data_IF_272153642796
#
_entry.id   IF_272153642796
#
_cell.length_a   1.000
_cell.length_b   1.000
_cell.length_c   1.000
_cell.angle_alpha   90.00
_cell.angle_beta   90.00
_cell.angle_gamma   90.00
#
_symmetry.space_group_name_H-M   'P 1'
#
loop_
_entity.id
_entity.type
_entity.pdbx_description
1 polymer ?
#
# COMPACT_ATOMS: atom_id res chain seq x y z
N UNK A 1 -26.13 14.66 11.22
CA UNK A 1 -24.56 13.92 10.25
C UNK A 1 -23.71 13.84 11.55
N UNK A 2 -23.55 12.11 11.45
CA UNK A 2 -22.14 11.81 12.38
C UNK A 2 -21.29 12.57 12.24
N UNK A 3 -20.30 12.95 12.61
CA UNK A 3 -19.07 13.76 11.78
C UNK A 3 -18.38 11.97 11.55
N UNK A 4 -17.89 12.30 10.36
CA UNK A 4 -17.12 11.31 9.83
C UNK A 4 -15.48 11.48 10.28
N UNK A 5 -15.37 10.81 11.62
CA UNK A 5 -14.01 10.60 12.13
C UNK A 5 -13.31 10.17 11.28
N UNK A 6 -12.44 10.97 10.73
CA UNK A 6 -11.01 10.73 9.98
C UNK A 6 -9.66 10.05 10.36
N UNK A 7 -10.26 10.12 12.04
CA UNK A 7 -9.01 9.37 12.89
C UNK A 7 -9.11 8.15 12.80
N UNK A 8 -10.39 7.78 12.87
CA UNK A 8 -11.04 6.39 12.86
C UNK A 8 -9.54 5.07 11.80
N UNK A 9 -9.58 4.14 12.16
CA UNK A 9 -8.45 3.49 12.02
C UNK A 9 -8.68 2.49 10.45
N UNK A 10 -10.17 2.61 10.77
CA UNK A 10 -11.29 2.03 8.94
C UNK A 10 -10.74 3.03 7.89
N UNK A 11 -11.08 4.73 8.27
CA UNK A 11 -10.90 5.69 7.67
C UNK A 11 -9.68 5.94 7.32
N UNK A 12 -8.66 5.81 7.84
CA UNK A 12 -7.22 6.12 7.67
C UNK A 12 -6.99 5.09 6.59
N UNK A 13 -7.00 3.65 6.90
CA UNK A 13 -6.49 3.10 5.91
C UNK A 13 -7.83 3.06 4.41
N UNK A 14 -9.08 3.41 4.47
CA UNK A 14 -9.55 3.43 3.22
C UNK A 14 -9.30 4.90 2.67
N UNK A 15 -8.61 5.47 2.84
CA UNK A 15 -7.79 6.51 2.78
C UNK A 15 -6.34 6.73 1.62
N UNK A 16 -5.90 5.39 2.48
CA UNK A 16 -4.56 5.08 2.19
C UNK A 16 -4.60 4.95 1.13
N UNK A 17 -5.67 3.66 1.04
CA UNK A 17 -5.93 2.78 -0.55
C UNK A 17 -6.24 3.33 -1.50
N UNK A 18 -7.12 4.50 -0.89
CA UNK A 18 -7.71 5.41 -2.17
C UNK A 18 -6.56 6.30 -2.42
N UNK A 19 -5.69 7.02 -1.60
CA UNK A 19 -4.62 7.67 -2.36
C UNK A 19 -3.79 7.11 -3.03
N UNK A 20 -3.35 5.82 -2.72
CA UNK A 20 -2.30 5.10 -3.65
C UNK A 20 -3.03 5.05 -4.99
N UNK A 21 -4.08 5.04 -5.02
CA UNK A 21 -4.92 4.96 -6.77
C UNK A 21 -4.98 6.36 -7.63
N UNK A 22 -5.43 7.26 -6.43
CA UNK A 22 -5.13 8.82 -6.98
C UNK A 22 -3.18 9.16 -7.69
N UNK A 23 -2.86 8.61 -6.77
CA UNK A 23 -0.90 8.86 -7.22
C UNK A 23 -0.39 10.19 -6.84
N UNK A 24 0.80 10.77 -7.56
CA UNK A 24 1.22 11.87 -7.63
C UNK A 24 1.77 12.09 -5.89
N UNK A 25 1.27 13.08 -5.52
CA UNK A 25 1.83 13.79 -3.92
C UNK A 25 0.87 13.06 -3.11
N UNK A 26 -0.45 12.39 -3.13
CA UNK A 26 -1.22 11.52 -2.75
C UNK A 26 -0.57 10.16 -2.33
N UNK A 27 0.91 9.74 -2.70
CA UNK A 27 1.52 8.64 -2.43
C UNK A 27 2.08 8.34 -1.01
N UNK A 28 3.05 9.99 -0.73
CA UNK A 28 3.29 10.09 0.62
C UNK A 28 2.37 10.36 2.11
N UNK A 29 1.23 10.92 1.06
CA UNK A 29 0.00 10.98 2.59
C UNK A 29 -0.19 9.61 2.63
N UNK A 30 -0.14 8.77 1.87
CA UNK A 30 -0.73 7.20 2.28
C UNK A 30 0.45 6.66 2.67
N UNK A 31 1.72 6.79 2.62
CA UNK A 31 2.75 6.41 3.36
C UNK A 31 2.94 6.89 4.83
N UNK A 32 2.79 8.06 4.91
CA UNK A 32 2.80 8.82 5.86
C UNK A 32 1.30 7.79 7.12
N UNK A 33 -0.01 7.60 6.24
CA UNK A 33 -1.24 7.27 6.73
C UNK A 33 -0.92 5.90 7.38
N UNK A 34 0.31 4.74 7.00
CA UNK A 34 0.49 3.32 7.03
C UNK A 34 1.81 3.89 8.02
N UNK A 35 2.49 4.94 8.28
CA UNK A 35 3.97 4.85 9.36
C UNK A 35 2.89 5.20 11.00
N UNK A 36 1.62 5.92 10.45
CA UNK A 36 1.22 6.59 11.86
C UNK A 36 0.39 5.25 12.89
N UNK A 37 0.02 4.50 12.03
CA UNK A 37 -0.75 3.12 11.90
C UNK A 37 0.48 2.32 12.36
N UNK A 38 1.74 1.84 11.94
CA UNK A 38 2.74 1.09 12.12
C UNK A 38 3.23 1.59 13.51
N UNK A 39 3.28 3.04 14.22
CA UNK A 39 3.52 3.78 15.77
C UNK A 39 2.29 3.01 16.68
N UNK A 40 1.09 2.96 16.21
CA UNK A 40 -0.14 2.79 16.60
C UNK A 40 -0.24 1.72 17.22
N UNK A 41 -0.35 0.39 16.06
CA UNK A 41 -0.55 -1.09 16.43
C UNK A 41 0.69 -1.94 15.54
N UNK A 42 0.69 -3.04 16.25
CA UNK A 42 1.82 -3.88 15.85
C UNK A 42 2.02 -3.90 14.34
N UNK A 43 3.50 -4.20 14.00
CA UNK A 43 3.79 -4.19 12.54
C UNK A 43 3.34 -5.22 11.97
N UNK A 44 1.90 -4.97 11.68
CA UNK A 44 1.34 -6.41 10.53
C UNK A 44 2.03 -6.61 9.18
N UNK A 45 1.95 -7.73 8.34
CA UNK A 45 2.58 -7.74 6.92
C UNK A 45 1.34 -7.16 5.51
N UNK A 46 -0.08 -6.36 6.66
CA UNK A 46 -0.38 -5.64 6.03
C UNK A 46 -0.02 -4.24 5.39
N UNK A 47 0.63 -3.94 6.92
CA UNK A 47 0.95 -2.29 7.28
C UNK A 47 2.41 -2.53 6.57
N UNK A 48 2.99 -3.48 6.45
CA UNK A 48 4.34 -3.65 5.57
C UNK A 48 4.55 -3.64 4.29
N UNK A 49 3.18 -4.16 3.89
CA UNK A 49 3.03 -4.77 2.10
C UNK A 49 2.66 -2.96 1.88
N UNK A 50 1.86 -2.24 2.99
CA UNK A 50 1.38 -1.04 2.19
C UNK A 50 1.66 0.17 1.97
N UNK A 51 3.13 0.21 3.07
CA UNK A 51 4.43 1.09 3.22
C UNK A 51 5.66 0.80 1.93
N UNK A 52 5.84 -0.49 1.60
CA UNK A 52 6.44 -0.63 0.41
C UNK A 52 5.60 -0.58 -0.96
N UNK A 53 3.91 -1.01 -1.09
CA UNK A 53 3.62 0.15 -2.33
C UNK A 53 3.76 1.16 -2.49
N UNK A 54 4.02 2.39 -1.61
CA UNK A 54 3.99 3.61 -1.73
C UNK A 54 5.20 4.01 -2.07
N UNK A 55 6.33 3.31 -1.45
CA UNK A 55 8.39 3.27 -1.62
C UNK A 55 8.39 2.93 -3.02
N UNK A 56 7.84 1.67 -4.08
CA UNK A 56 7.78 1.57 -5.22
C UNK A 56 7.15 2.90 -5.95
N UNK A 57 6.13 3.45 -5.93
CA UNK A 57 5.42 4.96 -6.58
C UNK A 57 6.46 5.53 -6.54
N UNK A 58 7.14 5.91 -5.05
CA UNK A 58 8.23 7.19 -5.16
C UNK A 58 9.37 6.59 -5.23
N UNK A 59 9.84 5.98 -6.10
CA UNK A 59 11.00 5.23 -6.89
C UNK A 59 11.79 4.50 -5.80
N UNK A 60 11.96 4.44 -4.60
CA UNK A 60 12.31 3.76 -3.29
C UNK A 60 12.60 2.16 -3.33
N UNK A 61 13.29 1.69 -4.43
CA UNK A 61 12.93 -0.03 -4.38
C UNK A 61 13.79 -0.67 -3.58
N UNK A 62 14.65 0.69 -2.98
CA UNK A 62 15.69 -0.53 -1.77
C UNK A 62 14.74 -0.34 -0.25
N UNK A 63 14.07 0.31 0.15
CA UNK A 63 13.54 0.64 1.14
C UNK A 63 11.93 -0.23 1.25
N UNK A 64 11.70 -0.61 -0.08
CA UNK A 64 10.50 -1.44 -0.40
C UNK A 64 10.63 -2.84 -0.42
N UNK A 65 11.80 -3.27 -1.07
CA UNK A 65 12.54 -4.87 -0.85
C UNK A 65 12.54 -5.11 0.65
N UNK A 66 13.35 -4.16 1.70
CA UNK A 66 13.54 -4.18 3.01
C UNK A 66 12.00 -4.47 3.47
N UNK A 67 11.14 -3.59 3.49
CA UNK A 67 9.78 -3.38 3.80
C UNK A 67 9.14 -5.35 3.63
N UNK A 68 9.27 -5.35 2.50
CA UNK A 68 8.58 -6.76 1.86
C UNK A 68 9.65 -7.88 2.30
N UNK A 69 10.44 -8.51 2.90
CA UNK A 69 11.20 -9.13 3.22
C UNK A 69 11.42 -8.89 5.52
N UNK A 70 10.74 -7.62 5.72
CA UNK A 70 10.05 -8.16 6.66
C UNK A 70 8.67 -8.68 7.09
N UNK A 71 7.92 -8.27 5.77
CA UNK A 71 6.87 -8.69 5.81
C UNK A 71 6.53 -10.18 5.69
N UNK A 72 7.24 -10.63 4.32
CA UNK A 72 7.87 -12.62 4.48
C UNK A 72 7.90 -13.07 6.16
N UNK A 73 9.00 -12.21 6.67
CA UNK A 73 9.40 -13.03 8.02
C UNK A 73 8.02 -13.07 8.70
N UNK A 74 7.07 -12.34 8.79
CA UNK A 74 5.91 -12.30 9.99
C UNK A 74 4.93 -13.18 9.86
N UNK A 75 4.58 -14.48 11.13
CA UNK A 75 3.82 -15.42 10.93
C UNK A 75 2.42 -14.84 9.98
N UNK A 76 2.36 -15.92 8.61
CA UNK A 76 1.22 -15.35 7.76
C UNK A 76 -0.17 -15.55 8.48
N UNK A 77 -0.68 -14.59 9.20
CA UNK A 77 -1.95 -15.04 9.62
C UNK A 77 -3.16 -14.47 9.06
N UNK A 78 -2.70 -13.73 7.70
CA UNK A 78 -4.06 -13.43 6.42
C UNK A 78 -3.41 -14.24 5.45
N UNK A 79 -3.62 -15.62 5.77
CA UNK A 79 -3.21 -16.24 4.34
C UNK A 79 -4.49 -15.80 2.55
N UNK A 80 -4.97 -15.07 2.74
CA UNK A 80 -5.93 -14.15 1.72
C UNK A 80 -5.23 -12.85 0.81
N UNK A 81 -4.27 -12.40 1.53
CA UNK A 81 -3.94 -11.28 1.13
C UNK A 81 -3.09 -11.24 -0.50
N UNK A 82 -2.17 -12.04 -0.23
CA UNK A 82 -1.01 -12.50 -0.97
C UNK A 82 -1.41 -13.20 -2.16
N UNK A 83 -2.12 -13.52 -2.31
CA UNK A 83 -2.49 -14.21 -3.85
C UNK A 83 -3.60 -13.30 -4.83
N UNK A 84 -4.17 -12.08 -3.51
CA UNK A 84 -4.93 -10.95 -4.41
C UNK A 84 -4.12 -10.08 -4.73
N UNK A 85 -3.12 -9.81 -3.59
CA UNK A 85 -2.56 -8.92 -3.74
C UNK A 85 -1.62 -8.50 -5.35
N UNK A 86 -0.61 -9.91 -5.30
CA UNK A 86 0.61 -10.35 -6.20
C UNK A 86 -0.59 -10.45 -7.61
N UNK A 87 -1.85 -11.42 -7.68
CA UNK A 87 -2.42 -10.93 -8.87
C UNK A 87 -2.94 -9.91 -9.70
N UNK A 88 -3.42 -8.91 -8.55
CA UNK A 88 -3.65 -7.33 -8.72
C UNK A 88 -2.81 -6.78 -9.05
N UNK A 89 -1.31 -6.53 -8.61
CA UNK A 89 0.50 -6.20 -9.01
C UNK A 89 0.51 -6.52 -10.39
N UNK A 90 0.58 -8.07 -10.90
CA UNK A 90 0.44 -8.26 -12.34
C UNK A 90 -0.35 -8.38 -13.31
N UNK A 91 -1.49 -7.87 -12.93
CA UNK A 91 -2.82 -7.18 -13.51
C UNK A 91 -2.60 -5.45 -13.85
N UNK A 92 -1.98 -5.05 -12.46
CA UNK A 92 -1.77 -3.69 -12.85
C UNK A 92 -0.78 -3.20 -13.56
N UNK A 93 0.14 -3.84 -13.75
CA UNK A 93 1.33 -3.64 -14.57
C UNK A 93 1.37 -4.07 -15.96
N UNK A 94 0.42 -5.17 -16.06
CA UNK A 94 -0.38 -5.52 -17.37
C UNK A 94 -1.31 -4.56 -17.94
N UNK A 95 -1.62 -3.65 -17.32
CA UNK A 95 -2.37 -2.67 -18.10
C UNK A 95 -2.12 -1.28 -17.86
N UNK A 96 -0.82 -1.20 -17.12
CA UNK A 96 -0.06 0.35 -17.29
C UNK A 96 0.86 -0.17 -18.82
N UNK A 97 1.58 -1.21 -18.92
CA UNK A 97 2.05 -1.49 -20.23
C UNK A 97 1.25 -1.13 -21.75
N UNK A 98 0.47 -1.78 -21.14
CA UNK A 98 -1.04 -1.51 -22.52
C UNK A 98 -1.39 0.14 -22.58
N UNK A 99 -1.20 0.73 -21.45
CA UNK A 99 -1.50 1.87 -21.70
C UNK A 99 -0.69 3.09 -22.22
N UNK A 100 0.47 2.79 -21.69
CA UNK A 100 1.59 3.22 -22.47
C UNK A 100 1.87 2.86 -24.01
N UNK A 101 1.64 1.68 -23.91
CA UNK A 101 1.48 1.13 -25.81
C UNK A 101 0.69 2.22 -26.67
N UNK A 102 -0.92 2.78 -25.57
CA UNK A 102 -1.61 3.11 -26.40
C UNK A 102 -1.34 4.66 -26.51
N UNK A 103 -0.76 5.15 -26.06
CA UNK A 103 -0.33 6.72 -25.82
C UNK A 103 1.39 7.08 -26.96
N UNK A 104 2.05 6.00 -27.32
CA UNK A 104 3.15 6.11 -28.05
C UNK A 104 2.64 5.86 -29.95
#
# INVERSE_FOLDING_TARGET
MQQIDEDHTLTQLASAWLNLVVGGSKIQESYLIFQDLSEKYPMTGLILNGKAVCCIHMGNSDEAETLLLEALNKPAEAFTSRSYACKRASSAENSFERAVQSVA
#
